data_IF_678489112525
#
_entry.id   IF_678489112525
#
_cell.length_a   1.000
_cell.length_b   1.000
_cell.length_c   1.000
_cell.angle_alpha   90.00
_cell.angle_beta   90.00
_cell.angle_gamma   90.00
#
_symmetry.space_group_name_H-M   'P 1'
#
loop_
_entity.id
_entity.type
_entity.pdbx_description
1 polymer ?
#
# COMPACT_ATOMS: atom_id res chain seq x y z
N UNK A 1 1.33 -7.01 23.20
CA UNK A 1 1.63 -7.52 22.03
C UNK A 1 2.23 -5.99 21.35
N UNK A 2 3.43 -6.54 20.55
CA UNK A 2 4.33 -5.08 20.13
C UNK A 2 3.29 -4.49 19.18
N UNK A 3 3.00 -3.62 18.62
CA UNK A 3 2.53 -3.17 17.34
C UNK A 3 3.67 -2.23 16.64
N UNK A 4 3.53 -2.15 15.11
CA UNK A 4 4.31 -1.57 14.14
C UNK A 4 2.77 -0.69 12.99
N UNK A 5 2.88 0.51 12.83
CA UNK A 5 2.05 1.06 11.99
C UNK A 5 2.96 0.76 10.57
N UNK A 6 2.21 0.53 9.37
CA UNK A 6 2.70 0.57 8.31
C UNK A 6 1.79 1.84 7.19
N UNK A 7 2.59 2.59 6.67
CA UNK A 7 1.53 3.77 6.16
C UNK A 7 1.96 3.54 4.39
N UNK A 8 1.20 3.05 4.00
CA UNK A 8 1.22 2.58 2.26
C UNK A 8 0.58 3.73 1.16
N UNK A 9 0.83 4.05 0.26
CA UNK A 9 0.14 4.65 -0.94
C UNK A 9 0.46 4.75 -2.20
N UNK A 10 0.30 4.95 -3.34
CA UNK A 10 0.66 5.09 -4.26
C UNK A 10 0.19 6.29 -5.73
N UNK A 11 1.51 5.91 -6.74
CA UNK A 11 0.61 7.35 -7.63
C UNK A 11 0.92 6.36 -8.82
N UNK A 12 0.25 6.11 -10.32
CA UNK A 12 0.35 5.37 -11.10
C UNK A 12 -0.51 6.88 -12.32
N UNK A 13 0.76 6.83 -13.41
CA UNK A 13 -0.08 7.29 -14.82
C UNK A 13 -0.24 5.75 -15.74
N UNK A 14 -2.19 6.28 -16.11
CA UNK A 14 -2.52 5.09 -16.89
C UNK A 14 -2.65 5.08 -18.06
N UNK A 15 -1.82 5.87 -18.95
CA UNK A 15 -1.52 5.72 -20.43
C UNK A 15 -0.58 4.87 -20.16
N UNK A 16 0.42 4.43 -19.48
CA UNK A 16 1.87 4.24 -19.52
C UNK A 16 2.20 2.96 -18.72
N UNK A 17 0.50 2.88 -18.14
CA UNK A 17 0.94 2.01 -17.04
C UNK A 17 1.99 1.65 -15.95
N UNK A 18 2.40 2.64 -15.86
CA UNK A 18 3.46 2.40 -14.93
C UNK A 18 2.97 3.80 -13.22
N UNK A 19 3.46 3.02 -12.29
CA UNK A 19 3.39 3.77 -11.35
C UNK A 19 4.36 3.69 -9.77
N UNK A 20 4.10 4.15 -8.95
CA UNK A 20 5.38 4.12 -7.68
C UNK A 20 4.51 3.82 -6.57
N UNK A 21 4.80 2.98 -5.80
CA UNK A 21 4.75 2.59 -4.81
C UNK A 21 5.47 3.17 -3.45
N UNK A 22 5.15 3.65 -2.07
CA UNK A 22 5.47 4.11 -1.59
C UNK A 22 5.26 3.66 -0.15
N UNK A 23 6.04 3.20 1.06
CA UNK A 23 5.60 3.32 1.99
C UNK A 23 6.73 3.37 3.08
N UNK A 24 6.21 3.30 4.44
CA UNK A 24 6.66 3.87 5.49
C UNK A 24 6.46 2.70 6.97
N UNK A 25 7.22 2.29 7.40
CA UNK A 25 7.32 1.89 8.38
C UNK A 25 7.73 2.71 9.90
N UNK A 26 6.90 3.06 10.51
CA UNK A 26 6.69 4.00 12.63
C UNK A 26 6.32 2.87 13.26
N UNK A 27 7.51 3.03 14.61
CA UNK A 27 7.56 2.45 15.19
C UNK A 27 7.73 3.12 16.14
N UNK A 28 7.05 2.92 17.37
CA UNK A 28 6.55 4.05 18.78
C UNK A 28 7.96 4.74 19.13
N UNK A 29 9.15 4.85 18.60
CA UNK A 29 10.49 5.50 18.71
C UNK A 29 10.31 6.46 18.01
N UNK A 30 10.13 6.78 16.71
CA UNK A 30 9.89 7.41 15.67
C UNK A 30 9.39 8.69 16.16
N UNK A 31 9.87 10.11 16.67
CA UNK A 31 9.51 11.03 16.81
C UNK A 31 9.74 12.40 15.94
N UNK A 32 10.59 12.32 14.75
CA UNK A 32 11.03 13.48 14.03
C UNK A 32 10.38 13.54 12.91
N UNK A 33 9.63 13.81 12.11
CA UNK A 33 9.10 14.10 10.60
C UNK A 33 10.29 13.75 9.72
N UNK A 34 11.10 14.80 10.17
CA UNK A 34 11.89 14.96 8.92
C UNK A 34 13.36 13.60 8.84
N UNK A 35 13.63 13.03 9.66
CA UNK A 35 13.97 11.48 9.80
C UNK A 35 13.31 10.33 9.12
N UNK A 36 12.01 10.35 9.51
CA UNK A 36 10.84 9.59 8.71
C UNK A 36 10.49 9.85 7.29
N UNK A 37 10.84 10.78 6.56
CA UNK A 37 10.76 10.98 5.29
C UNK A 37 12.11 10.51 4.65
N UNK A 38 13.59 10.55 5.11
CA UNK A 38 14.30 9.51 4.83
C UNK A 38 14.00 7.99 4.83
N UNK A 39 13.13 7.47 5.70
CA UNK A 39 12.92 5.80 5.93
C UNK A 39 11.80 5.97 4.65
N UNK A 40 11.37 6.44 4.50
CA UNK A 40 10.09 6.22 3.18
C UNK A 40 11.23 5.11 1.96
N UNK A 41 10.12 3.86 1.53
CA UNK A 41 11.37 3.10 0.84
C UNK A 41 9.74 3.21 -0.70
N UNK A 42 10.80 3.34 -2.08
CA UNK A 42 9.99 3.57 -3.16
C UNK A 42 10.65 2.20 -4.11
N UNK A 43 9.05 1.97 -4.90
CA UNK A 43 9.43 0.79 -5.69
C UNK A 43 8.49 1.06 -6.75
N UNK A 44 9.14 1.27 -8.03
CA UNK A 44 8.46 0.92 -9.33
C UNK A 44 7.68 0.00 -10.17
N UNK A 45 6.30 0.15 -10.04
CA UNK A 45 5.75 -1.24 -11.29
C UNK A 45 5.25 -0.85 -12.36
N UNK A 46 5.63 -1.73 -12.76
CA UNK A 46 5.14 -1.82 -14.86
C UNK A 46 3.83 -2.65 -14.98
N UNK A 47 3.42 -2.18 -16.05
CA UNK A 47 2.00 -3.19 -16.30
C UNK A 47 1.06 -3.27 -15.63
N UNK A 48 1.20 -1.99 -14.53
CA UNK A 48 -0.20 -1.97 -13.66
C UNK A 48 -0.98 -0.52 -13.75
N UNK A 49 -2.14 -1.04 -12.76
CA UNK A 49 -3.34 0.03 -12.99
C UNK A 49 -3.29 0.64 -11.27
N UNK A 50 -4.60 1.58 -11.56
CA UNK A 50 -4.43 2.26 -10.33
C UNK A 50 -5.17 1.19 -8.83
N UNK A 51 -6.13 0.39 -9.45
CA UNK A 51 -6.70 -0.69 -8.59
C UNK A 51 -5.37 -1.73 -8.30
N UNK A 52 -4.42 -2.14 -8.91
CA UNK A 52 -3.40 -3.53 -9.30
C UNK A 52 -2.43 -2.65 -8.22
N UNK A 53 -2.05 -1.39 -8.53
CA UNK A 53 -0.90 -0.66 -7.85
C UNK A 53 -1.40 -0.98 -6.28
N UNK A 54 -2.64 -0.38 -5.83
CA UNK A 54 -2.76 -0.25 -4.31
C UNK A 54 -2.65 -1.51 -3.65
N UNK A 55 -2.77 -2.63 -3.88
CA UNK A 55 -2.40 -4.33 -3.76
C UNK A 55 -0.95 -4.31 -3.79
N UNK A 56 -0.33 -4.22 -4.64
CA UNK A 56 1.15 -4.14 -5.11
C UNK A 56 1.62 -3.96 -4.06
N UNK A 57 1.43 -1.91 -3.65
CA UNK A 57 2.18 -1.63 -2.35
C UNK A 57 1.99 -2.69 -1.31
N UNK A 58 0.77 -2.58 -0.73
CA UNK A 58 0.70 -3.18 0.35
C UNK A 58 1.12 -4.37 0.69
N UNK A 59 1.11 -5.32 -0.62
CA UNK A 59 1.87 -6.95 -0.30
C UNK A 59 3.41 -6.87 -0.78
N UNK A 60 4.14 -5.55 -1.38
CA UNK A 60 5.24 -5.19 -0.93
C UNK A 60 5.87 -5.16 0.21
N UNK A 61 5.33 -4.33 0.48
CA UNK A 61 5.45 -3.81 1.90
C UNK A 61 5.75 -4.63 3.19
N UNK A 62 4.58 -5.69 3.21
CA UNK A 62 4.58 -6.54 4.39
C UNK A 62 5.72 -7.38 3.47
N UNK A 63 6.15 -7.95 2.55
CA UNK A 63 7.32 -8.91 2.30
C UNK A 63 8.71 -8.09 2.89
N UNK A 64 8.97 -6.67 2.62
CA UNK A 64 9.81 -5.95 3.36
C UNK A 64 10.10 -6.08 4.67
N UNK A 65 8.87 -6.10 5.21
CA UNK A 65 8.94 -6.02 7.23
C UNK A 65 9.10 -7.91 7.15
N UNK A 66 8.19 -8.23 6.49
CA UNK A 66 8.74 -9.95 6.65
C UNK A 66 9.95 -10.22 6.25
N UNK A 67 10.84 -10.23 5.82
CA UNK A 67 12.27 -9.89 5.55
C UNK A 67 13.01 -9.58 6.92
N UNK A 68 12.35 -8.15 7.16
CA UNK A 68 13.42 -7.63 8.60
C UNK A 68 13.30 -8.29 9.97
N UNK A 69 12.24 -9.05 9.78
CA UNK A 69 11.58 -9.47 11.20
C UNK A 69 11.10 -11.24 11.20
N UNK A 70 11.84 -11.96 11.26
CA UNK A 70 12.00 -13.34 11.41
C UNK A 70 10.66 -14.03 12.06
N UNK A 71 10.24 -13.05 13.18
CA UNK A 71 8.52 -13.56 13.59
C UNK A 71 7.79 -12.70 13.60
N UNK A 72 6.65 -12.40 13.30
CA UNK A 72 5.66 -11.83 13.39
C UNK A 72 4.52 -11.87 14.41
N UNK A 73 4.19 -13.17 14.88
CA UNK A 73 3.24 -13.46 15.03
C UNK A 73 2.54 -12.75 16.37
N UNK A 74 4.02 -12.21 16.86
CA UNK A 74 3.26 -11.58 18.11
C UNK A 74 2.82 -9.95 18.24
N UNK A 75 3.20 -9.54 16.98
CA UNK A 75 2.92 -8.27 15.89
C UNK A 75 1.34 -7.85 15.56
N UNK A 76 1.15 -6.59 15.82
CA UNK A 76 0.18 -6.26 15.31
C UNK A 76 0.55 -5.47 14.38
N UNK A 77 0.23 -5.35 13.01
CA UNK A 77 1.24 -4.64 12.02
C UNK A 77 -0.40 -3.60 11.46
N UNK A 78 -0.73 -2.33 11.89
CA UNK A 78 -1.51 -1.77 11.52
C UNK A 78 -1.36 -0.91 10.27
N UNK A 79 -2.15 -1.24 9.18
CA UNK A 79 -2.21 -0.66 8.14
C UNK A 79 -2.83 0.44 7.97
N UNK A 80 -2.16 1.69 7.42
CA UNK A 80 -2.88 3.29 7.12
C UNK A 80 -3.05 3.01 5.55
N UNK A 81 -3.78 3.38 4.96
CA UNK A 81 -4.03 3.29 3.33
C UNK A 81 -5.26 4.11 2.96
N UNK A 82 -5.60 5.19 2.03
CA UNK A 82 -6.64 5.92 1.62
C UNK A 82 -7.55 4.87 0.32
N UNK A 83 -7.30 3.63 0.23
CA UNK A 83 -8.10 3.08 -0.51
C UNK A 83 -9.04 2.20 -0.21
N UNK A 84 -10.33 2.23 -0.13
CA UNK A 84 -11.42 1.91 0.34
C UNK A 84 -11.48 0.08 -0.34
N UNK A 85 -10.83 -0.04 -1.14
CA UNK A 85 -11.32 -1.50 -1.79
C UNK A 85 -10.26 -2.51 -1.04
N UNK A 86 -9.07 -1.93 -0.42
CA UNK A 86 -7.80 -2.81 0.17
C UNK A 86 -8.96 -2.80 1.58
N UNK A 87 -8.98 -1.72 2.38
CA UNK A 87 -10.00 -2.01 3.75
C UNK A 87 -10.84 -2.95 3.81
N UNK A 88 -11.93 -2.61 2.32
CA UNK A 88 -13.27 -3.50 2.11
C UNK A 88 -12.52 -5.27 1.89
N UNK A 89 -11.41 -5.24 1.35
CA UNK A 89 -10.72 -6.75 1.13
C UNK A 89 -11.35 -7.74 1.80
N UNK A 90 -11.26 -7.92 3.33
CA UNK A 90 -11.42 -9.21 3.73
C UNK A 90 -12.98 -9.36 3.85
N UNK A 91 -13.93 -8.47 4.15
CA UNK A 91 -15.27 -8.67 3.48
C UNK A 91 -15.69 -9.47 2.30
N UNK A 92 -15.03 -9.30 1.20
CA UNK A 92 -15.10 -10.07 -0.37
C UNK A 92 -14.87 -11.03 -0.08
N UNK A 93 -13.57 -11.75 0.80
CA UNK A 93 -13.09 -13.08 0.60
C UNK A 93 -13.90 -14.16 0.41
N UNK A 94 -14.86 -14.48 1.03
CA UNK A 94 -16.09 -15.23 0.93
C UNK A 94 -16.77 -15.29 -0.80
N UNK A 95 -16.85 -14.21 -0.83
CA UNK A 95 -17.74 -14.25 -2.72
C UNK A 95 -16.44 -14.74 -3.34
N UNK A 96 -14.88 -13.84 -3.40
CA UNK A 96 -14.06 -14.10 -4.09
C UNK A 96 -13.64 -15.70 -4.15
N UNK A 97 -13.69 -16.37 -3.19
CA UNK A 97 -13.37 -18.21 -2.66
C UNK A 97 -14.45 -18.57 -3.61
N UNK A 98 -15.87 -18.66 -3.51
CA UNK A 98 -16.92 -19.31 -4.07
C UNK A 98 -16.77 -19.14 -5.11
N UNK A 99 -16.72 -17.75 -5.78
CA UNK A 99 -16.26 -17.59 -7.63
C UNK A 99 -14.98 -17.79 -8.03
N UNK A 100 -14.37 -18.58 -7.45
CA UNK A 100 -13.33 -19.18 -7.92
C UNK A 100 -12.22 -18.03 -8.48
N UNK A 101 -12.54 -16.70 -8.00
CA UNK A 101 -11.77 -15.62 -8.72
C UNK A 101 -12.34 -14.96 -9.93
N UNK A 102 -13.23 -15.79 -10.38
CA UNK A 102 -13.85 -14.82 -11.88
C UNK A 102 -15.09 -13.62 -11.12
N UNK A 103 -15.35 -13.15 -12.76
CA UNK A 103 -16.28 -12.52 -12.65
C UNK A 103 -17.91 -13.13 -13.14
N UNK A 104 -18.66 -12.21 -13.10
CA UNK A 104 -20.07 -13.16 -13.57
C UNK A 104 -20.36 -13.89 -15.36
N UNK A 105 -19.50 -13.09 -15.78
CA UNK A 105 -19.11 -14.02 -17.42
C UNK A 105 -17.98 -14.95 -17.37
N UNK A 106 -17.50 -15.45 -15.99
CA UNK A 106 -16.74 -16.74 -15.89
C UNK A 106 -15.45 -16.24 -16.16
N UNK A 107 -15.00 -14.56 -16.44
CA UNK A 107 -13.53 -14.37 -16.76
C UNK A 107 -12.91 -14.46 -15.23
N UNK A 108 -11.59 -14.75 -15.15
CA UNK A 108 -10.74 -14.88 -13.80
C UNK A 108 -10.50 -12.93 -13.74
N UNK A 109 -10.62 -13.09 -12.58
CA UNK A 109 -10.13 -11.21 -12.39
C UNK A 109 -9.11 -10.85 -12.18
N UNK A 110 -8.59 -9.47 -12.99
CA UNK A 110 -7.35 -9.12 -13.25
C UNK A 110 -6.30 -9.34 -12.34
N UNK A 111 -7.05 -8.95 -11.11
CA UNK A 111 -6.16 -9.02 -9.68
C UNK A 111 -6.06 -10.36 -8.86
N UNK A 112 -6.78 -11.37 -9.47
CA UNK A 112 -6.80 -12.48 -8.58
C UNK A 112 -5.70 -13.27 -7.94
N UNK A 113 -4.62 -13.01 -8.40
CA UNK A 113 -2.83 -13.38 -7.97
C UNK A 113 -2.58 -12.50 -6.76
N UNK A 114 -2.89 -11.33 -7.08
CA UNK A 114 -3.00 -10.18 -5.65
C UNK A 114 -3.55 -10.40 -4.79
N UNK A 115 -4.86 -10.82 -4.79
CA UNK A 115 -6.17 -11.27 -3.76
C UNK A 115 -5.77 -12.73 -2.70
N UNK A 116 -5.36 -13.48 -3.86
CA UNK A 116 -4.99 -14.58 -3.48
C UNK A 116 -3.71 -14.61 -2.02
N UNK A 117 -2.80 -13.74 -2.47
CA UNK A 117 -1.51 -13.52 -1.76
C UNK A 117 -1.69 -12.77 -0.88
N UNK A 118 -2.44 -11.74 -0.47
CA UNK A 118 -3.18 -10.51 0.15
C UNK A 118 -3.97 -12.03 1.04
N UNK A 119 -5.00 -13.25 0.75
CA UNK A 119 -5.80 -13.45 1.98
C UNK A 119 -4.84 -14.92 2.74
N UNK A 120 -3.49 -15.07 1.90
CA UNK A 120 -2.81 -15.81 1.97
C UNK A 120 -1.91 -15.27 3.47
N UNK A 121 -1.36 -13.77 3.10
CA UNK A 121 -0.97 -12.67 4.12
C UNK A 121 -1.82 -12.69 5.15
N UNK A 122 -2.89 -12.28 5.39
CA UNK A 122 -3.74 -12.01 6.31
C UNK A 122 -4.08 -13.25 7.49
N UNK A 123 -4.19 -14.58 6.91
CA UNK A 123 -4.38 -15.54 7.26
C UNK A 123 -3.36 -16.11 8.54
N UNK A 124 -2.11 -15.43 8.47
CA UNK A 124 -0.93 -15.96 9.38
C UNK A 124 -0.60 -14.73 9.87
N UNK A 125 -0.77 -13.66 10.14
CA UNK A 125 -0.66 -12.36 10.15
C UNK A 125 -1.65 -11.56 10.71
N UNK A 126 -1.22 -10.69 11.86
CA UNK A 126 -2.35 -10.03 12.58
C UNK A 126 -2.38 -8.74 11.63
N UNK A 127 -2.87 -8.44 11.08
CA UNK A 127 -3.21 -7.02 9.78
C UNK A 127 -5.09 -6.37 10.46
N UNK A 128 -4.23 -4.98 10.77
CA UNK A 128 -5.86 -4.63 11.40
C UNK A 128 -5.06 -3.05 9.87
N UNK A 129 -6.43 -3.14 9.19
CA UNK A 129 -6.85 -1.90 7.87
C UNK A 129 -7.61 -1.36 8.87
N UNK A 130 -7.16 0.23 8.28
CA UNK A 130 -7.54 1.81 9.07
C UNK A 130 -7.47 2.62 7.71
N UNK A 131 -8.63 2.66 7.17
CA UNK A 131 -8.58 3.98 6.54
C UNK A 131 -8.20 5.09 6.75
N UNK A 132 -7.30 5.82 5.94
CA UNK A 132 -7.12 7.42 5.93
C UNK A 132 -7.93 8.25 5.09
N UNK A 133 -8.69 9.11 5.76
CA UNK A 133 -9.27 9.69 5.19
C UNK A 133 -8.80 11.43 4.45
N UNK A 134 -8.78 11.17 3.19
CA UNK A 134 -8.13 12.22 2.28
C UNK A 134 -8.36 13.57 2.20
N UNK A 135 -7.63 14.55 1.99
CA UNK A 135 -8.21 15.47 1.83
C UNK A 135 -8.71 16.43 3.42
N UNK A 136 -8.32 15.92 4.74
CA UNK A 136 -8.53 16.85 5.34
C UNK A 136 -7.82 18.10 6.15
N UNK A 137 -8.67 19.35 6.05
CA UNK A 137 -7.70 20.43 6.69
C UNK A 137 -7.07 20.25 7.50
N UNK A 138 -5.40 20.94 7.19
CA UNK A 138 -4.31 21.58 8.52
C UNK A 138 -5.05 20.76 9.48
N UNK A 139 -5.66 21.87 10.45
CA UNK A 139 -6.03 21.99 11.35
C UNK A 139 -6.60 20.62 11.84
N UNK A 140 -7.21 19.58 11.36
CA UNK A 140 -7.99 18.32 12.03
C UNK A 140 -6.86 17.47 11.07
N UNK A 141 -5.57 17.09 10.91
CA UNK A 141 -4.95 16.28 11.02
C UNK A 141 -3.77 16.22 12.05
N UNK A 142 -4.00 14.71 12.46
CA UNK A 142 -3.06 14.29 13.39
C UNK A 142 -1.91 13.65 12.77
N UNK A 143 -1.25 12.81 13.56
CA UNK A 143 0.38 12.55 13.20
C UNK A 143 0.22 11.36 11.94
N UNK A 144 -0.26 10.87 12.02
CA UNK A 144 -0.90 9.57 10.89
C UNK A 144 -1.07 10.43 9.80
N UNK A 145 -1.86 11.47 9.58
CA UNK A 145 -2.33 12.27 8.40
C UNK A 145 -1.29 13.02 7.59
N UNK A 146 -0.18 13.31 8.90
CA UNK A 146 1.10 14.06 8.18
C UNK A 146 1.88 13.38 7.68
N UNK A 147 2.06 11.78 8.18
CA UNK A 147 2.81 10.68 8.10
C UNK A 147 2.60 10.64 6.38
N UNK A 148 1.24 9.99 6.03
CA UNK A 148 0.42 9.94 5.19
C UNK A 148 0.69 10.66 4.00
N UNK A 149 0.84 12.18 4.26
CA UNK A 149 1.22 12.68 2.97
C UNK A 149 2.50 12.78 3.07
N UNK A 150 3.24 12.47 3.60
CA UNK A 150 4.95 12.53 2.85
C UNK A 150 5.24 11.45 2.51
N UNK A 151 4.52 10.07 2.62
CA UNK A 151 4.38 8.61 1.83
C UNK A 151 3.71 9.12 0.20
N UNK A 152 2.40 9.78 0.09
CA UNK A 152 1.73 10.62 -0.72
C UNK A 152 2.43 11.09 -2.22
N UNK A 153 3.60 12.25 -1.02
CA UNK A 153 4.50 12.68 -1.88
C UNK A 153 5.16 12.04 -2.52
N UNK A 154 5.88 11.42 -1.84
CA UNK A 154 7.16 10.51 -1.85
C UNK A 154 6.59 9.98 -3.65
N UNK A 155 5.43 9.09 -3.25
CA UNK A 155 5.17 8.25 -4.62
C UNK A 155 4.43 9.13 -5.62
N UNK A 156 4.24 10.50 -5.56
CA UNK A 156 3.71 11.28 -7.03
C UNK A 156 4.70 11.86 -7.29
N UNK A 157 5.99 12.29 -6.15
CA UNK A 157 7.44 12.92 -6.76
C UNK A 157 7.99 11.69 -7.72
N UNK A 158 8.60 10.54 -7.51
CA UNK A 158 8.47 9.75 -8.00
C UNK A 158 8.21 9.31 -9.64
N UNK A 159 7.18 9.14 -9.36
CA UNK A 159 6.36 9.55 -10.85
C UNK A 159 6.65 10.55 -11.37
N UNK A 160 6.21 11.42 -11.09
CA UNK A 160 6.73 12.72 -11.67
C UNK A 160 8.35 12.69 -12.23
N UNK A 161 9.64 12.48 -11.70
CA UNK A 161 10.60 12.39 -12.23
C UNK A 161 11.05 11.15 -13.04
N UNK A 162 10.46 10.00 -13.36
CA UNK A 162 10.55 9.11 -13.61
C UNK A 162 9.82 9.80 -15.75
N UNK A 163 8.72 10.30 -15.66
CA UNK A 163 8.16 11.28 -16.80
C UNK A 163 9.21 12.36 -17.37
N UNK A 164 9.51 12.91 -16.59
CA UNK A 164 10.55 13.88 -17.09
C UNK A 164 11.74 13.33 -17.45
N UNK A 165 12.27 12.06 -16.91
CA UNK A 165 13.54 11.45 -17.69
C UNK A 165 12.66 11.05 -18.78
N UNK A 166 11.95 10.07 -19.00
CA UNK A 166 11.41 10.23 -20.41
C UNK A 166 11.27 11.39 -21.60
N UNK A 167 10.72 12.72 -20.83
CA UNK A 167 10.51 13.30 -22.04
C UNK A 167 11.65 14.43 -22.36
N UNK A 168 12.81 14.02 -21.73
CA UNK A 168 13.91 14.28 -21.82
C UNK A 168 14.71 13.57 -22.83
N UNK A 169 14.39 12.44 -23.26
CA UNK A 169 14.76 11.34 -24.08
C UNK A 169 14.53 11.40 -26.10
N UNK A 170 13.52 12.43 -25.74
CA UNK A 170 12.87 12.71 -27.07
C UNK A 170 13.49 14.16 -27.47
#
# INVERSE_FOLDING_TARGET
>A
MEKIELITDSSVNPQIKVGFAAFLVKNDKDIILESLNKSIKIKKFENTSSTRIELQSLLWAINEIEKEKNDLSNILIEVYTDCQNIVNLKNRKSKLVENNYQSGTGKLLKNHDLYKDFFEKESRLNLNLIKVKGHKKTILKDNIDHIFNLVDKASRSALRDEFKEKESLI
#
